data_IF_495679102007
#
_entry.id   IF_495679102007
#
_cell.length_a   1.000
_cell.length_b   1.000
_cell.length_c   1.000
_cell.angle_alpha   90.00
_cell.angle_beta   90.00
_cell.angle_gamma   90.00
#
_symmetry.space_group_name_H-M   'P 1'
#
loop_
_entity.id
_entity.type
_entity.pdbx_description
1 polymer ?
#
# COMPACT_ATOMS: atom_id res chain seq x y z
N UNK A 1 -19.33 9.65 -4.67
CA UNK A 1 -19.63 8.35 -4.32
C UNK A 1 -20.83 7.90 -3.92
N UNK A 2 -21.39 8.92 -3.53
CA UNK A 2 -22.73 9.20 -3.20
C UNK A 2 -23.69 7.75 -3.47
N UNK A 3 -23.74 7.50 -5.19
CA UNK A 3 -24.73 6.41 -5.12
C UNK A 3 -24.32 5.15 -4.70
N UNK A 4 -23.00 4.66 -4.24
CA UNK A 4 -22.46 3.23 -4.00
C UNK A 4 -22.75 3.73 -2.55
N UNK A 5 -22.45 4.52 -1.46
CA UNK A 5 -22.87 4.65 -0.08
C UNK A 5 -23.95 4.63 -0.08
N UNK A 6 -24.99 5.00 -0.71
CA UNK A 6 -26.41 4.70 0.00
C UNK A 6 -26.75 3.06 -0.76
N UNK A 7 -26.45 2.60 -1.64
CA UNK A 7 -26.67 1.16 -2.29
C UNK A 7 -26.71 -0.39 -1.17
N UNK A 8 -25.48 0.27 -0.89
CA UNK A 8 -24.80 -1.10 -0.06
C UNK A 8 -23.53 -0.33 1.15
N UNK A 9 -23.87 -1.60 2.48
CA UNK A 9 -23.39 -0.68 3.49
C UNK A 9 -21.82 -0.83 3.62
N UNK A 10 -21.40 -0.69 4.55
CA UNK A 10 -19.53 -0.14 4.75
C UNK A 10 -18.70 -1.27 4.45
N UNK A 11 -19.72 -2.33 5.27
CA UNK A 11 -18.34 -4.18 4.82
C UNK A 11 -18.56 -4.58 2.94
N UNK A 12 -19.56 -3.72 2.19
CA UNK A 12 -19.95 -4.39 0.54
C UNK A 12 -18.58 -3.22 0.16
N UNK A 13 -18.73 -2.20 0.39
CA UNK A 13 -18.36 -1.32 -0.07
C UNK A 13 -17.05 -1.13 -0.05
N UNK A 14 -16.60 -1.77 1.18
CA UNK A 14 -14.80 -2.00 1.38
C UNK A 14 -14.44 -2.91 0.29
N UNK A 15 -15.59 -4.75 0.34
CA UNK A 15 -15.10 -5.13 -0.40
C UNK A 15 -14.88 -4.90 -2.08
N UNK A 16 -16.21 -4.28 -2.76
CA UNK A 16 -16.36 -4.25 -4.03
C UNK A 16 -14.93 -2.77 -4.60
N UNK A 17 -14.34 -1.98 -2.98
CA UNK A 17 -13.82 -1.43 -3.70
C UNK A 17 -12.32 -2.05 -4.03
N UNK A 18 -12.05 -3.07 -2.56
CA UNK A 18 -11.12 -3.59 -2.82
C UNK A 18 -10.51 -4.68 -4.14
N UNK A 19 -11.67 -4.70 -4.65
CA UNK A 19 -11.62 -6.02 -6.13
C UNK A 19 -11.10 -4.73 -7.18
N UNK A 20 -11.53 -3.29 -7.09
CA UNK A 20 -11.33 -2.10 -8.17
C UNK A 20 -9.69 -2.15 -8.01
N UNK A 21 -9.24 -2.51 -7.02
CA UNK A 21 -7.47 -1.92 -6.96
C UNK A 21 -6.58 -2.24 -8.55
N UNK A 22 -5.63 -1.18 -8.61
CA UNK A 22 -4.49 -1.31 -9.72
C UNK A 22 -3.46 -2.49 -8.91
N UNK A 23 -3.44 -3.47 -9.73
CA UNK A 23 -2.45 -4.58 -9.11
C UNK A 23 -1.68 -4.50 -9.11
N UNK A 24 -0.82 -5.06 -8.38
CA UNK A 24 1.03 -5.63 -8.03
C UNK A 24 1.01 -6.09 -9.14
N UNK A 25 2.16 -6.04 -10.20
CA UNK A 25 2.28 -7.56 -11.59
C UNK A 25 2.27 -8.59 -10.61
N UNK A 26 1.71 -9.56 -11.19
CA UNK A 26 1.88 -11.33 -10.41
C UNK A 26 3.21 -11.99 -10.80
N UNK A 27 3.85 -11.19 -12.02
CA UNK A 27 4.89 -11.51 -12.74
C UNK A 27 6.21 -11.22 -11.39
N UNK A 28 6.40 -10.40 -10.65
CA UNK A 28 7.08 -9.82 -9.80
C UNK A 28 7.27 -10.24 -8.54
N UNK A 29 5.71 -11.13 -8.33
CA UNK A 29 5.68 -12.19 -6.94
C UNK A 29 5.33 -13.48 -7.24
N UNK A 30 5.98 -14.00 -8.28
CA UNK A 30 6.20 -15.32 -8.63
C UNK A 30 6.86 -16.02 -7.68
N UNK A 31 8.18 -15.45 -7.41
CA UNK A 31 9.29 -16.41 -6.83
C UNK A 31 8.87 -16.35 -5.29
N UNK A 32 8.12 -15.01 -4.92
CA UNK A 32 7.99 -14.62 -3.16
C UNK A 32 6.58 -16.02 -3.09
N UNK A 33 5.91 -16.18 -4.02
CA UNK A 33 4.76 -17.14 -4.07
C UNK A 33 5.23 -18.77 -3.50
N UNK A 34 6.80 -19.04 -5.01
CA UNK A 34 6.87 -20.25 -4.64
C UNK A 34 7.76 -20.59 -3.08
N UNK A 35 8.93 -19.40 -3.15
CA UNK A 35 9.20 -19.40 -1.74
C UNK A 35 8.14 -19.83 -0.80
N UNK A 36 7.61 -18.85 -0.31
CA UNK A 36 6.40 -19.30 0.75
C UNK A 36 5.80 -21.01 0.49
N UNK A 37 5.52 -21.12 -0.67
CA UNK A 37 4.80 -22.72 -0.92
C UNK A 37 5.93 -23.32 -0.52
N UNK A 38 7.20 -23.49 -0.63
CA UNK A 38 8.07 -24.61 -0.07
C UNK A 38 8.46 -24.05 1.33
N UNK A 39 8.72 -23.18 1.91
CA UNK A 39 8.99 -22.81 3.46
C UNK A 39 7.68 -22.84 4.18
N UNK A 40 6.97 -22.18 3.59
CA UNK A 40 5.85 -21.63 4.30
C UNK A 40 6.44 -20.70 5.74
N UNK A 41 7.73 -19.99 5.07
CA UNK A 41 8.70 -18.73 6.10
C UNK A 41 7.99 -17.90 5.92
N UNK A 42 6.88 -17.01 6.49
CA UNK A 42 6.36 -15.67 6.20
C UNK A 42 7.37 -14.59 6.12
N UNK A 43 8.56 -14.54 7.33
CA UNK A 43 9.38 -13.89 7.40
C UNK A 43 10.20 -13.90 6.43
N UNK A 44 10.97 -14.68 5.55
CA UNK A 44 11.58 -15.18 4.91
C UNK A 44 11.06 -14.24 3.44
N UNK A 45 9.72 -14.72 3.47
CA UNK A 45 8.93 -14.04 2.05
C UNK A 45 8.84 -12.29 2.51
N UNK A 46 8.51 -11.97 3.33
CA UNK A 46 8.05 -10.58 3.94
C UNK A 46 9.86 -9.72 3.31
N UNK A 47 11.23 -10.57 3.83
CA UNK A 47 12.28 -9.89 3.86
C UNK A 47 12.21 -9.82 2.50
N UNK A 48 12.13 -10.78 1.52
CA UNK A 48 12.40 -10.87 -0.03
C UNK A 48 11.68 -9.48 -0.39
N UNK A 49 10.64 -9.31 -0.15
CA UNK A 49 9.47 -8.33 -0.25
C UNK A 49 10.43 -6.66 -0.37
N UNK A 50 10.86 -6.56 0.53
CA UNK A 50 11.71 -5.69 1.55
C UNK A 50 12.82 -5.80 0.25
N UNK A 51 14.04 -6.21 0.01
CA UNK A 51 15.16 -6.73 -0.50
C UNK A 51 14.14 -5.92 -2.04
N UNK A 52 13.03 -6.63 -2.69
CA UNK A 52 13.00 -6.17 -4.14
C UNK A 52 12.36 -4.99 -4.24
N UNK A 53 11.80 -4.01 -3.10
CA UNK A 53 11.69 -3.09 -2.85
C UNK A 53 12.78 -2.15 -2.61
N UNK A 54 14.20 -2.01 -2.09
CA UNK A 54 15.23 -1.64 -2.00
C UNK A 54 15.64 -1.47 -3.32
N UNK A 55 15.61 -3.07 -3.95
CA UNK A 55 16.09 -2.75 -5.52
C UNK A 55 15.46 -1.89 -6.37
N UNK A 56 14.31 -2.05 -6.31
CA UNK A 56 12.84 -1.04 -7.02
C UNK A 56 13.98 0.23 -7.16
N UNK A 57 14.08 1.08 -5.39
CA UNK A 57 14.25 2.60 -5.58
C UNK A 57 15.62 2.59 -6.04
N UNK A 58 16.66 1.70 -5.69
CA UNK A 58 17.46 2.19 -6.53
C UNK A 58 18.39 1.73 -7.87
N UNK A 59 17.81 0.73 -8.66
CA UNK A 59 17.79 0.34 -10.09
C UNK A 59 16.96 1.11 -10.61
N UNK A 60 15.27 0.91 -10.67
CA UNK A 60 14.54 1.86 -11.37
C UNK A 60 14.57 3.15 -11.16
N UNK A 61 14.38 3.89 -9.58
CA UNK A 61 14.27 4.93 -9.75
C UNK A 61 15.72 5.69 -9.45
N UNK A 62 16.65 5.18 -9.75
CA UNK A 62 18.16 5.80 -9.29
C UNK A 62 18.24 6.51 -7.81
N UNK A 63 17.60 6.33 -7.10
CA UNK A 63 17.76 6.94 -5.98
C UNK A 63 19.21 6.94 -5.09
N UNK A 64 20.04 7.72 -4.22
CA UNK A 64 20.83 8.41 -3.54
C UNK A 64 21.05 7.51 -2.48
N UNK A 65 21.98 6.45 -1.57
CA UNK A 65 21.82 5.78 -0.56
C UNK A 65 21.18 5.81 0.36
N UNK A 66 21.76 7.69 0.29
CA UNK A 66 20.93 8.60 2.00
C UNK A 66 19.54 8.77 1.29
N UNK A 67 19.08 8.88 0.70
CA UNK A 67 17.11 9.12 0.20
C UNK A 67 16.59 7.82 0.74
N UNK A 68 17.26 6.61 0.06
CA UNK A 68 16.79 4.60 -0.33
C UNK A 68 17.18 4.89 1.79
N UNK A 69 18.04 4.81 2.77
CA UNK A 69 17.74 5.19 3.94
C UNK A 69 16.55 5.46 4.51
N UNK A 70 16.42 6.77 4.13
CA UNK A 70 15.38 7.91 4.58
C UNK A 70 14.35 6.87 4.14
N UNK A 71 13.45 6.30 2.82
CA UNK A 71 12.51 5.80 2.52
C UNK A 71 11.97 4.47 3.56
N UNK A 72 13.03 3.75 3.79
CA UNK A 72 13.82 2.42 4.10
C UNK A 72 12.70 2.63 6.36
N UNK A 73 13.74 3.58 6.40
CA UNK A 73 13.34 4.10 7.87
C UNK A 73 11.95 4.63 7.97
N UNK A 74 11.34 5.21 7.64
CA UNK A 74 10.20 5.64 7.20
C UNK A 74 8.81 4.60 7.15
N UNK A 75 9.22 3.40 6.66
CA UNK A 75 8.46 2.13 6.74
C UNK A 75 7.70 2.13 5.41
N UNK A 76 8.17 2.80 4.55
CA UNK A 76 7.67 3.00 2.76
C UNK A 76 7.85 1.87 2.08
N UNK A 77 6.83 1.38 1.24
CA UNK A 77 7.07 0.73 0.60
C UNK A 77 5.90 -0.30 0.22
N UNK A 78 5.91 -1.80 -0.45
CA UNK A 78 5.89 -2.63 -1.10
C UNK A 78 5.48 -3.72 0.15
N UNK A 79 6.63 -4.25 0.51
CA UNK A 79 6.57 -5.18 1.82
C UNK A 79 5.84 -4.67 3.27
N UNK A 80 6.08 -3.33 3.92
CA UNK A 80 5.69 -2.83 5.15
C UNK A 80 6.98 -3.04 6.12
N UNK A 81 6.20 -3.01 7.24
CA UNK A 81 6.62 -3.17 8.80
C UNK A 81 5.62 -4.31 9.32
N UNK A 82 6.27 -5.47 9.49
CA UNK A 82 5.57 -6.61 10.18
C UNK A 82 5.95 -6.65 11.41
N UNK A 83 4.85 -7.09 12.09
CA UNK A 83 4.77 -7.37 13.63
C UNK A 83 3.38 -8.57 13.84
N UNK A 84 4.21 -9.62 14.30
CA UNK A 84 3.71 -10.69 14.40
C UNK A 84 2.19 -11.26 13.26
N UNK A 85 1.49 -11.33 13.31
CA UNK A 85 0.48 -11.56 12.32
C UNK A 85 -0.16 -9.91 11.48
N UNK A 86 0.77 -9.16 11.66
CA UNK A 86 0.24 -7.85 11.40
C UNK A 86 1.17 -7.03 10.58
N UNK A 87 0.85 -6.61 9.24
CA UNK A 87 1.68 -5.77 8.36
C UNK A 87 1.13 -4.34 8.32
N UNK A 88 2.10 -3.67 8.53
CA UNK A 88 1.43 -2.06 8.08
C UNK A 88 2.56 -1.70 6.92
N UNK A 89 1.57 -1.24 5.95
CA UNK A 89 2.02 -0.88 4.60
C UNK A 89 1.77 0.49 4.61
N UNK A 90 2.80 1.10 4.46
CA UNK A 90 3.06 2.76 4.71
C UNK A 90 3.24 3.32 3.33
N UNK A 91 2.26 3.28 2.47
CA UNK A 91 2.59 3.79 0.82
C UNK A 91 4.21 5.11 1.00
N UNK A 92 4.91 4.69 -0.28
CA UNK A 92 5.57 5.60 -0.94
C UNK A 92 4.77 6.82 -1.83
N UNK A 93 5.45 7.77 -1.81
CA UNK A 93 4.92 9.08 -2.13
C UNK A 93 4.63 8.21 -3.61
N UNK A 94 3.64 9.17 -4.60
CA UNK A 94 3.87 8.74 -6.56
C UNK A 94 5.08 9.17 -7.01
N UNK A 95 6.19 7.87 -7.87
CA UNK A 95 7.12 8.14 -7.76
C UNK A 95 7.64 8.79 -8.83
N UNK A 96 6.70 9.50 -9.59
CA UNK A 96 6.82 10.67 -10.60
C UNK A 96 7.27 11.88 -10.02
N UNK A 97 6.28 11.84 -8.60
CA UNK A 97 6.57 13.07 -7.51
C UNK A 97 6.96 13.08 -6.26
N UNK A 98 8.11 12.12 -6.36
CA UNK A 98 8.90 11.70 -5.17
C UNK A 98 9.74 12.61 -4.28
N UNK A 99 10.66 13.55 -5.37
CA UNK A 99 11.38 14.59 -5.23
C UNK A 99 10.62 15.47 -4.92
N UNK A 100 9.48 15.80 -5.39
CA UNK A 100 8.83 17.36 -5.40
C UNK A 100 8.00 17.12 -4.18
N UNK A 101 7.98 15.75 -3.51
CA UNK A 101 7.13 15.31 -2.53
C UNK A 101 8.00 15.91 -1.04
N UNK A 102 9.53 15.80 -1.48
CA UNK A 102 10.37 15.51 -0.22
C UNK A 102 10.29 17.30 -0.28
N UNK A 103 10.52 17.77 -1.37
CA UNK A 103 10.97 19.28 -0.99
C UNK A 103 10.09 20.40 -0.66
N UNK A 104 8.54 19.43 -0.96
CA UNK A 104 7.75 20.12 -0.44
C UNK A 104 7.33 20.39 1.07
N UNK A 105 6.91 22.09 1.52
CA UNK A 105 6.39 22.17 2.78
C UNK A 105 4.85 22.61 3.14
N UNK A 106 4.16 22.75 2.13
CA UNK A 106 2.83 22.90 1.86
C UNK A 106 2.43 21.89 2.22
N UNK A 107 1.07 21.24 3.22
CA UNK A 107 0.49 19.71 3.57
C UNK A 107 -0.06 20.21 2.44
N UNK A 108 -1.59 20.46 2.15
CA UNK A 108 -1.96 20.08 1.07
C UNK A 108 -1.01 19.72 -0.40
N UNK A 109 -0.56 20.37 -0.98
CA UNK A 109 0.38 19.87 -2.02
C UNK A 109 1.21 19.05 -1.71
N UNK A 110 1.57 18.56 -0.43
CA UNK A 110 2.07 17.20 -0.36
C UNK A 110 1.05 16.07 -0.60
N UNK A 111 -0.10 16.37 0.10
CA UNK A 111 -1.27 15.15 -0.06
C UNK A 111 -1.34 15.34 -1.33
N UNK A 112 -1.37 15.80 -2.33
CA UNK A 112 -2.17 15.95 -3.56
C UNK A 112 -0.85 15.53 -4.39
N UNK A 113 0.92 15.45 -4.19
CA UNK A 113 1.67 14.97 -4.38
C UNK A 113 1.97 13.59 -4.02
N UNK A 114 1.30 13.28 -2.90
CA UNK A 114 1.45 11.66 -2.30
C UNK A 114 0.37 10.72 -3.41
N UNK A 115 -0.61 11.01 -3.61
CA UNK A 115 -1.58 10.04 -4.07
C UNK A 115 -1.27 9.33 -5.25
N UNK A 116 -1.66 7.67 -5.14
CA UNK A 116 -1.19 7.55 -6.88
C UNK A 116 -2.37 7.28 -7.89
N UNK A 117 -3.72 8.34 -6.71
CA UNK A 117 -4.91 8.21 -7.90
C UNK A 117 -4.90 9.57 -8.36
N UNK A 118 -4.56 9.51 -9.80
CA UNK A 118 -5.27 11.16 -10.15
C UNK A 118 -6.68 11.83 -9.76
N UNK A 119 -7.80 10.95 -9.54
CA UNK A 119 -9.05 11.34 -9.00
C UNK A 119 -9.07 11.59 -7.65
N UNK A 120 -7.69 11.39 -6.72
CA UNK A 120 -7.77 11.68 -5.56
C UNK A 120 -6.81 12.95 -5.30
N UNK A 121 -5.61 13.08 -6.05
CA UNK A 121 -5.00 14.14 -6.03
C UNK A 121 -5.98 15.47 -6.88
N UNK A 122 -6.95 15.22 -7.39
CA UNK A 122 -7.36 16.10 -7.92
C UNK A 122 -8.80 16.46 -7.31
N UNK A 123 -9.29 15.22 -6.38
CA UNK A 123 -10.31 16.16 -4.85
C UNK A 123 -9.49 16.74 -3.69
N UNK A 124 -8.19 16.11 -3.93
CA UNK A 124 -7.42 17.46 -2.39
C UNK A 124 -7.56 18.88 -3.00
N UNK A 125 -6.77 19.14 -4.46
CA UNK A 125 -6.64 20.03 -4.94
C UNK A 125 -7.63 21.22 -4.87
N UNK A 126 -9.00 20.64 -5.16
CA UNK A 126 -10.52 21.20 -5.53
C UNK A 126 -11.36 21.52 -4.41
N UNK A 127 -10.82 20.58 -3.24
CA UNK A 127 -12.03 20.47 -1.90
C UNK A 127 -12.96 19.63 -2.22
N UNK A 128 -12.68 19.07 -3.25
CA UNK A 128 -14.08 17.96 -3.73
C UNK A 128 -14.42 16.88 -2.91
N UNK A 129 -15.49 16.50 -2.04
CA UNK A 129 -15.57 15.56 -0.72
C UNK A 129 -15.80 14.28 -1.94
N UNK A 130 -14.81 13.17 -0.96
CA UNK A 130 -14.76 12.06 -1.64
C UNK A 130 -15.24 11.13 -0.50
N UNK A 131 -16.13 10.04 -0.44
CA UNK A 131 -15.73 8.82 0.63
C UNK A 131 -14.55 8.06 0.62
N UNK A 132 -14.22 8.31 2.01
CA UNK A 132 -13.10 7.33 2.33
C UNK A 132 -12.97 5.91 2.18
N UNK A 133 -13.72 5.16 1.78
CA UNK A 133 -14.08 3.79 0.92
C UNK A 133 -13.50 3.78 0.16
N UNK A 134 -12.98 5.07 -0.65
CA UNK A 134 -12.65 4.96 -1.86
C UNK A 134 -11.02 4.38 -1.92
N UNK A 135 -10.52 4.83 -0.48
CA UNK A 135 -9.35 4.28 -0.50
C UNK A 135 -8.95 3.15 -0.39
N UNK A 136 -10.27 2.35 -0.32
CA UNK A 136 -10.08 0.68 -0.10
C UNK A 136 -9.36 0.36 -1.47
N UNK A 137 -9.60 0.86 -2.65
CA UNK A 137 -9.16 0.60 -3.86
C UNK A 137 -7.50 0.90 -3.41
N UNK A 138 -6.74 1.30 -2.78
CA UNK A 138 -5.12 1.49 -2.45
C UNK A 138 -5.28 0.31 -1.51
N UNK A 139 -5.66 -0.20 -0.80
CA UNK A 139 -5.91 -1.10 0.36
C UNK A 139 -5.77 -2.41 -0.62
N UNK A 140 -6.53 -2.72 -1.73
CA UNK A 140 -6.68 -3.66 -2.19
C UNK A 140 -5.48 -3.97 -3.31
N UNK A 141 -4.54 -3.20 -3.64
CA UNK A 141 -3.16 -3.16 -4.46
C UNK A 141 -2.66 -3.99 -3.09
N UNK A 142 -2.09 -3.96 -1.76
CA UNK A 142 -2.03 -4.42 -0.98
C UNK A 142 -2.16 -5.83 -0.07
N UNK A 143 -3.37 -6.37 -0.21
CA UNK A 143 -4.77 -7.32 -0.23
C UNK A 143 -4.15 -7.76 -1.78
N UNK A 144 -4.10 -7.99 -2.76
CA UNK A 144 -3.78 -8.80 -3.78
C UNK A 144 -2.19 -9.20 -3.75
N UNK A 145 -1.13 -8.22 -3.26
CA UNK A 145 -0.06 -8.91 -2.96
C UNK A 145 0.20 -10.51 -2.19
N UNK A 146 -0.45 -9.82 -0.86
CA UNK A 146 -0.59 -10.79 -0.09
C UNK A 146 -1.30 -12.17 0.07
N UNK A 147 -2.41 -11.94 -0.84
CA UNK A 147 -3.06 -13.19 -1.43
C UNK A 147 -2.43 -14.06 -2.47
N UNK A 148 -2.12 -13.37 -3.47
CA UNK A 148 -1.70 -14.25 -4.30
C UNK A 148 -0.40 -14.93 -3.79
N UNK A 149 0.60 -14.48 -3.24
CA UNK A 149 1.78 -15.01 -2.26
C UNK A 149 0.98 -16.11 -1.04
N UNK A 150 0.42 -16.00 -0.26
CA UNK A 150 -0.65 -16.83 0.39
C UNK A 150 -1.25 -17.88 0.15
N UNK A 151 -2.17 -17.24 -0.93
CA UNK A 151 -3.08 -18.35 -2.01
C UNK A 151 -4.29 -18.41 -1.29
N UNK A 152 -4.62 -17.51 -0.17
CA UNK A 152 -6.01 -17.41 0.73
C UNK A 152 -5.96 -15.70 0.89
N UNK A 153 -7.22 -15.35 1.21
CA UNK A 153 -7.40 -14.06 1.35
C UNK A 153 -7.02 -13.69 3.18
N UNK A 154 -6.88 -12.49 2.50
CA UNK A 154 -6.11 -11.51 4.16
C UNK A 154 -7.21 -10.58 4.49
N UNK A 155 -7.17 -9.30 5.70
CA UNK A 155 -8.39 -8.43 5.90
C UNK A 155 -7.18 -7.63 5.96
N UNK A 156 -7.71 -6.47 5.37
CA UNK A 156 -7.18 -5.02 4.76
C UNK A 156 -8.13 -3.86 5.93
N UNK A 157 -7.18 -2.70 6.30
CA UNK A 157 -7.99 -1.56 7.30
C UNK A 157 -7.08 -1.01 6.39
N UNK A 158 -7.58 0.45 6.38
CA UNK A 158 -7.39 1.32 5.67
C UNK A 158 -7.23 2.61 7.41
N UNK A 159 -5.79 2.52 7.91
CA UNK A 159 -5.35 3.27 9.05
C UNK A 159 -5.30 4.88 9.21
N UNK A 160 -4.66 5.32 8.05
CA UNK A 160 -4.28 6.40 7.69
C UNK A 160 -4.28 6.95 5.76
N UNK A 161 -4.97 7.93 5.58
CA UNK A 161 -5.17 8.45 4.42
C UNK A 161 -4.72 9.96 4.04
N UNK A 162 -4.13 10.14 2.74
CA UNK A 162 -3.65 11.79 2.57
C UNK A 162 -5.13 12.17 1.81
N UNK A 163 -6.78 11.48 2.13
CA UNK A 163 -7.59 12.16 1.28
C UNK A 163 -8.55 12.48 3.00
N UNK A 164 -8.51 11.96 4.01
CA UNK A 164 -8.99 12.49 5.43
C UNK A 164 -8.00 13.68 5.93
N UNK A 165 -7.17 13.67 5.23
CA UNK A 165 -5.74 15.00 5.57
C UNK A 165 -4.99 14.47 5.95
N UNK A 166 -4.71 13.25 6.54
CA UNK A 166 -3.00 12.80 7.13
C UNK A 166 -1.93 12.90 5.94
N UNK A 167 -0.94 13.04 6.72
CA UNK A 167 0.48 13.27 5.81
C UNK A 167 0.30 11.85 4.82
N UNK A 168 0.50 10.74 5.38
CA UNK A 168 0.42 9.29 4.90
C UNK A 168 -0.72 8.32 4.36
N UNK A 169 -0.34 7.61 3.95
CA UNK A 169 -1.07 6.28 3.63
C UNK A 169 -0.62 5.33 4.40
N UNK A 170 -1.39 4.71 5.04
CA UNK A 170 -1.24 3.36 6.27
C UNK A 170 -2.44 2.45 5.83
N UNK A 171 -2.32 1.52 5.49
CA UNK A 171 -2.91 0.20 4.89
C UNK A 171 -2.53 -1.19 6.01
N UNK A 172 -2.88 -1.34 7.13
CA UNK A 172 -2.57 -2.80 8.00
C UNK A 172 -3.48 -3.82 7.25
N UNK A 173 -2.96 -5.04 7.32
CA UNK A 173 -2.98 -6.44 6.70
C UNK A 173 -2.95 -7.40 7.64
N UNK A 174 -3.82 -7.76 7.46
CA UNK A 174 -3.64 -8.98 8.58
C UNK A 174 -3.52 -10.50 8.04
N UNK A 175 -2.76 -11.09 8.36
CA UNK A 175 -2.39 -12.38 7.77
C UNK A 175 -3.64 -13.78 8.98
N UNK A 176 -3.42 -14.42 8.08
CA UNK A 176 -4.02 -16.15 9.05
C UNK A 176 -3.33 -16.50 9.81
N UNK A 177 -3.91 -16.28 11.20
CA UNK A 177 -3.12 -16.88 12.73
C UNK A 177 -2.38 -18.14 12.41
N UNK A 178 -2.95 -19.43 11.41
CA UNK A 178 -2.61 -20.08 10.70
C UNK A 178 -0.93 -20.34 10.54
N UNK A 179 -0.77 -18.94 10.04
CA UNK A 179 0.48 -19.12 9.15
C UNK A 179 1.50 -18.97 10.16
N UNK A 180 1.60 -17.69 10.84
CA UNK A 180 2.42 -16.73 11.84
C UNK A 180 2.42 -18.10 13.05
N UNK A 181 1.68 -19.24 13.56
CA UNK A 181 2.29 -19.72 14.60
C UNK A 181 2.71 -21.07 14.41
N UNK A 182 3.38 -21.22 13.23
CA UNK A 182 4.27 -22.32 12.79
C UNK A 182 5.95 -21.88 12.62
#
# INVERSE_FOLDING_TARGET
>A
MKKLDSLVDKKKRIEIMTCCACQYPKSDLKEMRRTYEETKNIDLVHQMLQEQFVSFLKNSLKLNNELIEEIVKRGWGSGGVKKGNTIIATKIPKSIYLIEYMKETDQEKKRALYCHCPRIREAIKSGTKISLTYCYCGAGFYSGIWEYILQQPVKVEVLESVLRGDGVCKIEIHLPLEIVKK
#
